data_IF_975481782507
#
_entry.id   IF_975481782507
#
_cell.length_a   1.000
_cell.length_b   1.000
_cell.length_c   1.000
_cell.angle_alpha   90.00
_cell.angle_beta   90.00
_cell.angle_gamma   90.00
#
_symmetry.space_group_name_H-M   'P 1'
#
loop_
_entity.id
_entity.type
_entity.pdbx_description
1 polymer ?
#
# COMPACT_ATOMS: atom_id res chain seq x y z
N UNK A 1 22.80 -21.32 61.03
CA UNK A 1 21.70 -22.65 59.86
C UNK A 1 22.34 -23.69 60.18
N UNK A 2 21.96 -24.70 60.75
CA UNK A 2 22.50 -25.87 61.03
C UNK A 2 21.60 -26.96 60.23
N UNK A 3 22.74 -28.60 59.76
CA UNK A 3 21.64 -28.95 59.40
C UNK A 3 20.70 -29.56 59.73
N UNK A 4 20.64 -29.73 61.08
CA UNK A 4 19.17 -30.04 61.59
C UNK A 4 18.18 -29.17 61.35
N UNK A 5 18.24 -27.66 61.10
CA UNK A 5 17.29 -26.65 60.73
C UNK A 5 16.93 -27.02 59.20
N UNK A 6 17.89 -27.14 58.62
CA UNK A 6 17.51 -28.23 56.81
C UNK A 6 16.49 -29.30 56.49
N UNK A 7 16.95 -30.12 57.52
CA UNK A 7 16.43 -31.39 57.96
C UNK A 7 14.97 -31.74 58.38
N UNK A 8 14.50 -30.39 59.45
CA UNK A 8 13.12 -30.15 59.82
C UNK A 8 12.57 -30.06 58.83
N UNK A 9 13.06 -28.60 57.87
CA UNK A 9 12.38 -27.79 56.77
C UNK A 9 11.63 -28.77 55.85
N UNK A 10 12.60 -29.80 55.37
CA UNK A 10 12.22 -30.47 54.41
C UNK A 10 11.53 -31.53 54.51
N UNK A 11 11.66 -32.30 56.21
CA UNK A 11 10.64 -32.96 56.66
C UNK A 11 9.24 -32.36 56.87
N UNK A 12 9.03 -30.83 57.23
CA UNK A 12 7.71 -30.07 57.07
C UNK A 12 7.16 -30.03 55.65
N UNK A 13 7.97 -29.92 54.46
CA UNK A 13 7.71 -29.38 53.34
C UNK A 13 6.78 -30.71 52.65
N UNK A 14 7.43 -31.97 53.05
CA UNK A 14 7.16 -33.20 52.92
C UNK A 14 5.71 -33.27 53.55
N UNK A 15 5.53 -33.04 54.91
CA UNK A 15 4.31 -33.30 55.80
C UNK A 15 3.12 -32.41 55.28
N UNK A 16 3.40 -31.82 54.51
CA UNK A 16 2.28 -30.39 53.94
C UNK A 16 1.30 -31.16 53.38
N UNK A 17 0.09 -31.60 53.62
CA UNK A 17 -0.83 -32.61 52.94
C UNK A 17 -1.22 -31.44 51.18
N UNK A 18 -1.07 -32.62 50.75
CA UNK A 18 -1.66 -32.11 49.70
C UNK A 18 -2.62 -31.92 48.96
N UNK A 19 -3.47 -30.54 49.11
CA UNK A 19 -4.92 -30.40 48.69
C UNK A 19 -4.88 -30.76 47.31
N UNK A 20 -5.73 -32.21 47.77
CA UNK A 20 -6.56 -32.66 47.15
C UNK A 20 -7.52 -31.46 45.59
N UNK A 21 -6.86 -31.22 44.74
CA UNK A 21 -7.57 -30.62 43.78
C UNK A 21 -8.80 -31.45 43.40
N UNK A 22 -9.86 -29.69 44.20
CA UNK A 22 -11.31 -29.89 44.48
C UNK A 22 -11.36 -30.35 42.47
N UNK A 23 -12.04 -31.08 41.72
CA UNK A 23 -12.53 -31.44 40.54
C UNK A 23 -12.93 -29.56 39.98
N UNK A 24 -12.31 -29.01 38.91
CA UNK A 24 -12.79 -27.50 38.60
C UNK A 24 -14.09 -28.08 37.91
N UNK A 25 -14.86 -27.15 38.38
CA UNK A 25 -16.20 -27.08 37.98
C UNK A 25 -15.62 -25.98 36.46
N UNK A 26 -15.79 -26.54 35.61
CA UNK A 26 -15.99 -25.76 34.78
C UNK A 26 -17.35 -24.93 34.73
N UNK A 27 -16.43 -23.24 35.15
CA UNK A 27 -17.43 -22.41 35.16
C UNK A 27 -17.88 -22.54 33.45
N UNK A 28 -19.22 -22.25 33.07
CA UNK A 28 -19.72 -21.65 32.22
C UNK A 28 -19.22 -20.97 31.47
N UNK A 29 -18.89 -21.43 30.14
CA UNK A 29 -18.55 -20.16 29.42
C UNK A 29 -18.84 -19.33 28.84
N UNK A 30 -18.08 -18.19 29.52
CA UNK A 30 -19.08 -17.09 30.04
C UNK A 30 -19.58 -15.97 29.10
N UNK A 31 -20.41 -15.80 28.77
CA UNK A 31 -21.30 -14.98 27.85
C UNK A 31 -20.72 -13.77 27.09
N UNK A 32 -19.50 -13.37 27.32
CA UNK A 32 -18.48 -12.16 27.12
C UNK A 32 -17.13 -12.89 27.66
N UNK A 33 -16.10 -13.44 26.67
CA UNK A 33 -14.90 -13.53 26.95
C UNK A 33 -14.04 -12.84 26.17
N UNK A 34 -12.83 -12.43 27.07
CA UNK A 34 -11.60 -11.64 26.10
C UNK A 34 -10.27 -12.70 26.13
N UNK A 35 -9.71 -12.48 24.62
CA UNK A 35 -8.46 -13.24 24.65
C UNK A 35 -7.22 -11.99 24.74
N UNK A 36 -6.42 -12.13 25.82
CA UNK A 36 -5.20 -10.70 25.48
C UNK A 36 -4.25 -11.92 24.24
N UNK A 37 -3.63 -11.42 23.56
CA UNK A 37 -2.74 -11.70 22.30
C UNK A 37 -1.49 -10.88 22.34
N UNK A 38 -0.31 -11.02 22.71
CA UNK A 38 0.56 -10.26 22.75
C UNK A 38 0.85 -9.52 21.12
N UNK A 39 1.27 -8.73 20.60
CA UNK A 39 1.78 -8.46 19.30
C UNK A 39 2.99 -8.88 19.12
N UNK A 40 3.24 -9.29 17.99
CA UNK A 40 3.92 -9.91 17.12
C UNK A 40 5.65 -9.14 16.95
N UNK A 41 6.38 -9.33 17.24
CA UNK A 41 7.75 -7.88 16.65
C UNK A 41 7.67 -7.43 15.15
N UNK A 42 7.08 -8.16 14.64
CA UNK A 42 6.69 -7.41 13.04
C UNK A 42 5.60 -6.26 13.71
N UNK A 43 4.46 -6.50 13.98
CA UNK A 43 3.34 -5.66 14.01
C UNK A 43 3.41 -4.67 15.32
N UNK A 44 4.66 -4.74 16.00
CA UNK A 44 5.39 -4.01 16.94
C UNK A 44 5.58 -2.72 15.86
N UNK A 45 6.70 -3.22 15.23
CA UNK A 45 7.57 -2.38 14.23
C UNK A 45 6.17 -1.66 13.47
N UNK A 46 5.18 -2.28 12.43
CA UNK A 46 4.57 -1.87 11.52
C UNK A 46 3.87 -0.46 12.49
N UNK A 47 3.48 -1.09 13.73
CA UNK A 47 1.97 0.09 15.04
C UNK A 47 3.46 1.32 14.69
N UNK A 48 4.53 1.25 15.32
CA UNK A 48 5.49 2.68 15.28
C UNK A 48 5.82 3.33 14.22
N UNK A 49 6.31 2.53 12.98
CA UNK A 49 6.24 3.19 11.74
C UNK A 49 5.03 3.96 11.21
N UNK A 50 4.19 3.40 11.29
CA UNK A 50 2.54 4.35 10.50
C UNK A 50 1.94 5.11 11.86
N UNK A 51 2.66 5.16 13.40
CA UNK A 51 2.25 6.14 14.08
C UNK A 51 3.42 7.35 13.98
N UNK A 52 4.30 7.13 13.78
CA UNK A 52 5.61 8.41 12.83
C UNK A 52 5.22 8.34 12.04
N UNK A 53 5.41 8.23 10.64
CA UNK A 53 4.30 8.50 9.54
C UNK A 53 2.98 9.66 9.71
N UNK A 54 1.85 9.35 10.45
CA UNK A 54 1.11 10.03 10.50
C UNK A 54 1.71 11.04 12.17
N UNK A 55 2.55 11.10 12.90
CA UNK A 55 3.26 12.40 13.68
C UNK A 55 3.90 13.04 13.14
N UNK A 56 4.64 12.82 11.75
CA UNK A 56 5.67 13.33 11.62
C UNK A 56 5.52 14.11 10.03
N UNK A 57 4.18 13.94 9.67
CA UNK A 57 3.77 14.71 7.89
C UNK A 57 2.23 15.59 8.71
N UNK A 58 2.46 16.44 7.77
CA UNK A 58 0.84 17.44 7.95
C UNK A 58 0.31 16.70 6.76
N UNK A 59 -0.58 15.40 7.20
CA UNK A 59 -1.11 15.10 5.78
C UNK A 59 -2.30 15.27 5.56
N UNK A 60 -2.30 15.62 4.30
CA UNK A 60 -3.85 15.69 3.79
C UNK A 60 -4.12 14.51 2.66
N UNK A 61 -5.41 14.70 2.45
CA UNK A 61 -5.93 13.73 0.95
C UNK A 61 -6.71 14.67 0.40
N UNK A 62 -6.60 14.38 -1.07
CA UNK A 62 -7.55 14.84 -2.00
C UNK A 62 -8.00 13.37 -2.80
N UNK A 63 -9.00 14.15 -3.23
CA UNK A 63 -9.91 12.73 -4.29
C UNK A 63 -9.63 12.87 -5.67
N UNK A 64 -10.16 12.10 -6.59
CA UNK A 64 -10.77 12.30 -8.02
C UNK A 64 -11.34 11.29 -8.29
N UNK A 65 -12.41 11.41 -9.27
CA UNK A 65 -12.75 10.01 -9.77
C UNK A 65 -12.55 10.29 -11.32
N UNK A 66 -12.20 8.65 -11.60
CA UNK A 66 -11.42 8.33 -13.01
C UNK A 66 -12.41 7.57 -13.95
N UNK A 67 -12.71 7.62 -14.79
CA UNK A 67 -13.34 6.97 -15.61
C UNK A 67 -12.30 5.68 -16.06
N UNK A 68 -12.79 5.02 -16.24
CA UNK A 68 -11.68 3.27 -16.44
C UNK A 68 -12.30 3.18 -17.73
N UNK A 69 -13.17 3.37 -18.63
CA UNK A 69 -13.81 2.77 -19.66
C UNK A 69 -12.60 2.43 -21.10
N UNK A 70 -11.89 3.69 -20.99
CA UNK A 70 -10.95 3.79 -21.78
C UNK A 70 -9.71 2.88 -22.35
N UNK A 71 -9.17 2.49 -20.72
CA UNK A 71 -8.02 1.97 -20.82
C UNK A 71 -8.66 0.11 -20.49
N UNK A 72 -10.59 0.29 -19.98
CA UNK A 72 -10.70 -1.29 -19.98
C UNK A 72 -11.09 -1.46 -21.57
N UNK A 73 -11.41 -0.71 -22.10
CA UNK A 73 -11.69 -1.10 -23.72
C UNK A 73 -10.27 -1.54 -24.51
N UNK A 74 -9.45 -0.42 -24.42
CA UNK A 74 -7.92 -0.96 -24.70
C UNK A 74 -7.51 -2.01 -24.55
N UNK A 75 -7.39 -2.54 -23.21
CA UNK A 75 -6.93 -3.95 -22.38
C UNK A 75 -7.87 -4.68 -23.24
N UNK A 76 -9.24 -5.01 -23.51
CA UNK A 76 -10.09 -5.84 -24.26
C UNK A 76 -9.47 -6.22 -25.66
N UNK A 77 -9.05 -4.90 -26.38
CA UNK A 77 -8.50 -5.02 -28.17
C UNK A 77 -7.68 -5.50 -27.83
N UNK A 78 -6.38 -5.29 -27.11
CA UNK A 78 -5.07 -5.60 -27.12
C UNK A 78 -4.67 -7.14 -26.39
N UNK A 79 -4.88 -7.53 -25.14
CA UNK A 79 -4.72 -7.90 -24.05
C UNK A 79 -4.08 -9.56 -24.78
N UNK A 80 -4.65 -10.36 -25.69
CA UNK A 80 -4.16 -11.34 -26.79
C UNK A 80 -3.15 -11.07 -27.27
N UNK A 81 -2.96 -9.89 -28.02
CA UNK A 81 -1.82 -9.78 -28.97
C UNK A 81 -0.55 -9.49 -28.16
N UNK A 82 -1.05 -8.64 -27.04
CA UNK A 82 0.10 -8.36 -26.04
C UNK A 82 0.83 -9.47 -25.22
N UNK A 83 -0.05 -10.47 -24.70
CA UNK A 83 0.13 -11.85 -24.07
C UNK A 83 1.13 -12.70 -25.04
N UNK A 84 0.51 -12.92 -26.07
CA UNK A 84 1.21 -13.87 -26.96
C UNK A 84 2.93 -13.52 -27.38
N UNK A 85 2.94 -11.74 -27.32
CA UNK A 85 4.00 -10.57 -27.65
C UNK A 85 4.96 -10.81 -26.33
N UNK A 86 4.47 -10.63 -25.30
CA UNK A 86 5.21 -10.67 -24.25
C UNK A 86 5.39 -11.30 -22.63
N UNK A 87 4.65 -12.67 -22.60
CA UNK A 87 4.30 -13.13 -21.98
C UNK A 87 3.85 -13.00 -20.83
N UNK A 88 3.67 -11.82 -21.09
CA UNK A 88 2.75 -11.19 -19.53
C UNK A 88 1.08 -10.75 -19.77
N UNK A 89 0.24 -10.58 -19.06
CA UNK A 89 -1.05 -10.04 -19.51
C UNK A 89 -0.81 -8.26 -18.88
N UNK A 90 -1.07 -7.78 -20.14
CA UNK A 90 -1.57 -6.41 -19.75
C UNK A 90 -2.67 -6.15 -18.48
N UNK A 91 -2.09 -6.15 -17.39
CA UNK A 91 -2.82 -5.30 -16.38
C UNK A 91 -3.55 -4.02 -16.00
N UNK A 92 -3.74 -3.05 -15.35
CA UNK A 92 -4.01 -1.86 -15.40
C UNK A 92 -2.43 -1.57 -14.35
N UNK A 93 -1.75 -1.80 -13.96
CA UNK A 93 -0.56 -1.30 -13.12
C UNK A 93 0.39 -0.66 -14.28
N UNK A 94 0.58 -1.27 -15.10
CA UNK A 94 1.08 -0.41 -16.12
C UNK A 94 0.83 0.84 -16.90
N UNK A 95 -0.34 1.06 -16.44
CA UNK A 95 -0.69 2.48 -17.24
C UNK A 95 -1.07 3.61 -15.87
N UNK A 96 -1.15 3.09 -14.77
CA UNK A 96 -0.86 3.68 -13.70
C UNK A 96 0.59 4.07 -12.99
N UNK A 97 1.02 3.40 -13.33
CA UNK A 97 2.85 3.36 -13.27
C UNK A 97 3.24 4.79 -14.15
N UNK A 98 3.03 4.49 -15.63
CA UNK A 98 3.51 5.56 -16.58
C UNK A 98 2.55 6.85 -16.44
N UNK A 99 1.12 6.61 -16.35
CA UNK A 99 0.43 8.24 -15.88
C UNK A 99 0.90 8.38 -14.64
N UNK A 100 1.34 7.79 -13.19
CA UNK A 100 2.43 8.48 -11.97
C UNK A 100 3.73 9.24 -12.62
N UNK A 101 4.23 8.66 -13.65
CA UNK A 101 5.41 8.83 -13.90
C UNK A 101 5.79 10.19 -14.46
N UNK A 102 4.88 10.13 -15.49
CA UNK A 102 4.60 11.40 -16.33
C UNK A 102 3.97 12.65 -15.12
N UNK A 103 3.27 12.28 -14.62
CA UNK A 103 2.59 13.20 -13.41
C UNK A 103 3.86 13.66 -12.58
N UNK A 104 4.44 13.08 -11.91
CA UNK A 104 5.67 13.27 -11.24
C UNK A 104 6.73 14.15 -11.79
N UNK A 105 7.05 13.71 -13.13
CA UNK A 105 7.95 14.74 -14.20
C UNK A 105 7.50 16.02 -13.96
N UNK A 106 6.05 16.31 -14.48
CA UNK A 106 5.34 17.34 -14.24
C UNK A 106 5.19 18.37 -12.97
N UNK A 107 5.65 17.27 -12.06
CA UNK A 107 5.12 18.01 -10.42
C UNK A 107 6.00 17.37 -9.55
N UNK A 108 7.39 18.20 -9.79
CA UNK A 108 8.70 17.51 -9.28
C UNK A 108 8.28 17.69 -7.50
N UNK A 109 7.57 18.60 -6.97
CA UNK A 109 7.59 18.96 -5.67
C UNK A 109 7.01 17.35 -5.06
N UNK A 110 5.89 16.36 -5.59
CA UNK A 110 5.56 15.11 -5.01
C UNK A 110 6.76 14.33 -5.53
N UNK A 111 7.41 14.33 -6.11
CA UNK A 111 8.65 13.59 -6.46
C UNK A 111 9.84 13.97 -5.65
N UNK A 112 9.81 14.05 -4.49
CA UNK A 112 10.72 15.38 -3.24
C UNK A 112 10.46 14.25 -2.08
N UNK A 113 11.59 14.44 -1.17
CA UNK A 113 11.75 14.60 0.47
C UNK A 113 12.11 15.61 1.11
N UNK A 114 11.40 16.12 2.49
CA UNK A 114 11.92 16.34 3.41
C UNK A 114 13.32 15.82 4.30
N UNK A 115 14.43 16.60 4.94
CA UNK A 115 15.44 16.08 5.05
C UNK A 115 15.63 17.18 6.40
N UNK A 116 15.36 17.12 7.49
CA UNK A 116 15.50 18.42 8.56
C UNK A 116 14.66 19.62 7.70
N UNK A 117 15.26 20.60 7.12
CA UNK A 117 15.20 21.81 6.90
C UNK A 117 15.43 22.09 5.01
N UNK A 118 15.48 20.94 4.52
CA UNK A 118 15.64 21.09 3.26
C UNK A 118 14.84 19.81 2.41
N UNK A 119 14.57 20.65 1.18
CA UNK A 119 13.94 19.77 0.29
C UNK A 119 14.64 19.00 -0.60
N UNK A 120 14.14 17.63 -0.80
CA UNK A 120 15.33 16.98 -1.87
C UNK A 120 14.66 15.96 -3.03
N UNK A 121 14.91 17.28 -4.06
CA UNK A 121 14.19 16.96 -5.30
C UNK A 121 15.04 15.46 -5.82
N UNK A 122 14.09 14.30 -6.21
CA UNK A 122 14.50 13.28 -7.05
C UNK A 122 14.87 13.14 -8.36
N UNK A 123 15.87 13.14 -9.28
CA UNK A 123 15.23 12.90 -10.82
C UNK A 123 15.62 11.80 -11.14
N UNK A 124 14.90 11.17 -10.46
CA UNK A 124 14.69 9.52 -10.62
C UNK A 124 13.03 9.22 -10.42
N UNK A 125 12.35 7.78 -10.88
CA UNK A 125 11.45 7.78 -10.91
C UNK A 125 11.11 5.71 -10.63
N UNK A 126 10.88 5.36 -9.17
CA UNK A 126 10.99 4.31 -8.41
C UNK A 126 10.00 3.93 -7.22
N UNK A 127 8.89 3.51 -8.12
CA UNK A 127 7.87 3.58 -7.78
C UNK A 127 7.32 2.11 -6.64
N UNK A 128 7.10 2.33 -5.17
CA UNK A 128 6.75 1.41 -4.29
C UNK A 128 5.30 0.85 -4.16
N UNK A 129 5.14 -0.34 -4.78
CA UNK A 129 4.02 -0.80 -4.78
C UNK A 129 3.47 -1.47 -3.39
N UNK A 130 2.13 -1.44 -3.20
CA UNK A 130 1.49 -2.15 -1.74
C UNK A 130 1.04 -3.37 -2.52
N UNK A 131 1.87 -4.80 -1.98
CA UNK A 131 1.48 -5.74 -1.95
C UNK A 131 1.40 -6.33 -0.44
N UNK A 132 0.42 -7.27 -0.41
CA UNK A 132 -0.28 -8.18 0.30
C UNK A 132 0.16 -9.51 0.50
N UNK A 133 0.51 -9.67 1.58
CA UNK A 133 1.05 -11.15 1.90
C UNK A 133 0.72 -11.65 2.91
N UNK A 134 1.10 -13.57 2.88
CA UNK A 134 0.58 -14.01 3.98
C UNK A 134 0.98 -13.56 5.52
N UNK A 135 2.39 -12.72 5.23
CA UNK A 135 3.28 -12.16 6.64
C UNK A 135 2.65 -10.84 6.68
N UNK A 136 1.82 -9.88 6.51
CA UNK A 136 1.94 -8.97 6.47
C UNK A 136 1.83 -7.86 5.14
N UNK A 137 1.45 -6.56 4.86
CA UNK A 137 1.59 -5.32 3.54
C UNK A 137 3.46 -5.27 3.48
N UNK A 138 3.94 -5.47 2.45
CA UNK A 138 5.09 -5.22 1.85
C UNK A 138 5.11 -4.20 1.05
N UNK A 139 5.96 -3.23 0.79
CA UNK A 139 6.18 -2.14 -0.64
C UNK A 139 7.58 -2.20 -1.50
N UNK A 140 7.50 -3.48 -2.11
CA UNK A 140 8.51 -3.33 -2.91
C UNK A 140 8.43 -2.57 -4.24
N UNK A 141 9.45 -2.17 -4.90
CA UNK A 141 9.75 -1.02 -5.56
C UNK A 141 10.28 -1.27 -7.12
N UNK A 142 9.94 -0.53 -7.72
CA UNK A 142 10.08 -0.86 -9.26
C UNK A 142 10.80 0.72 -9.23
N UNK A 143 12.24 0.19 -9.59
CA UNK A 143 13.17 1.12 -9.97
C UNK A 143 12.94 1.35 -11.53
N UNK A 144 13.30 2.93 -11.65
CA UNK A 144 13.62 3.68 -12.83
C UNK A 144 12.20 3.15 -13.98
N UNK A 145 11.14 3.87 -13.56
CA UNK A 145 9.65 3.73 -13.84
C UNK A 145 9.76 4.39 -15.45
N UNK A 146 10.40 5.31 -15.50
CA UNK A 146 10.55 6.58 -16.59
C UNK A 146 10.75 5.48 -18.00
N UNK A 147 12.12 4.70 -17.68
CA UNK A 147 12.71 4.27 -18.96
C UNK A 147 11.81 2.83 -19.41
N UNK A 148 10.49 2.28 -18.57
CA UNK A 148 10.25 0.81 -18.78
C UNK A 148 9.17 0.69 -19.39
N UNK A 149 9.07 0.20 -20.91
CA UNK A 149 7.84 0.22 -21.17
C UNK A 149 6.80 -0.98 -20.29
N UNK A 150 5.42 -1.03 -20.79
CA UNK A 150 4.33 -1.82 -20.63
C UNK A 150 4.39 -2.96 -20.21
N UNK A 151 5.13 -3.57 -20.74
CA UNK A 151 5.55 -5.22 -20.54
C UNK A 151 6.73 -5.52 -19.15
N UNK A 152 7.52 -4.48 -19.57
CA UNK A 152 8.61 -4.55 -18.47
C UNK A 152 7.93 -4.36 -16.93
N UNK A 153 7.35 -2.98 -17.16
CA UNK A 153 6.63 -2.85 -15.71
C UNK A 153 5.57 -4.07 -15.04
N UNK A 154 4.52 -4.64 -15.79
CA UNK A 154 3.84 -6.00 -15.72
C UNK A 154 4.49 -6.79 -15.34
N UNK A 155 5.78 -7.13 -15.92
CA UNK A 155 6.71 -8.25 -15.55
C UNK A 155 7.51 -7.85 -14.11
N UNK A 156 7.98 -7.10 -13.93
CA UNK A 156 8.83 -6.44 -12.65
C UNK A 156 7.80 -6.38 -11.68
N UNK A 157 6.19 -6.12 -11.57
CA UNK A 157 5.19 -6.06 -10.59
C UNK A 157 5.15 -7.42 -10.19
N UNK A 158 4.86 -8.12 -11.24
CA UNK A 158 4.86 -9.86 -11.36
C UNK A 158 5.72 -10.68 -10.28
N UNK A 159 6.98 -10.23 -10.57
CA UNK A 159 8.52 -10.86 -9.96
C UNK A 159 8.38 -10.56 -8.91
N UNK A 160 7.97 -8.97 -8.28
CA UNK A 160 8.35 -8.42 -6.95
C UNK A 160 7.24 -8.73 -6.55
N UNK A 161 5.76 -9.00 -6.68
CA UNK A 161 4.79 -9.71 -5.65
C UNK A 161 4.93 -10.96 -5.31
N UNK A 162 5.67 -12.18 -5.95
CA UNK A 162 6.08 -13.34 -5.81
C UNK A 162 7.13 -13.32 -5.20
N UNK A 163 8.01 -12.59 -5.43
CA UNK A 163 9.25 -12.50 -4.35
C UNK A 163 8.44 -12.36 -3.13
N UNK A 164 7.89 -11.15 -2.96
CA UNK A 164 6.87 -10.29 -1.59
C UNK A 164 6.12 -11.97 -0.93
N UNK A 165 5.25 -12.34 -1.29
CA UNK A 165 4.78 -13.57 -0.94
C UNK A 165 6.02 -14.94 -0.70
N UNK A 166 7.01 -15.25 -1.35
CA UNK A 166 7.41 -16.47 -0.66
C UNK A 166 8.90 -15.66 0.29
N UNK A 167 8.50 -14.51 0.68
CA UNK A 167 9.56 -13.65 1.23
C UNK A 167 11.18 -13.62 1.43
N UNK A 168 11.07 -13.82 -0.21
CA UNK A 168 12.55 -13.42 -0.50
C UNK A 168 12.65 -12.08 -1.23
N UNK A 169 12.07 -11.02 -0.94
CA UNK A 169 12.43 -9.69 -1.22
C UNK A 169 13.72 -9.42 -0.56
N UNK A 170 15.01 -8.55 -1.07
CA UNK A 170 16.04 -8.24 -0.34
C UNK A 170 15.98 -6.80 0.09
N UNK A 171 16.54 -6.19 0.96
CA UNK A 171 16.93 -4.97 1.77
C UNK A 171 16.31 -3.76 0.38
N UNK A 172 17.25 -4.09 -0.63
CA UNK A 172 17.66 -3.41 -2.01
C UNK A 172 16.11 -2.88 -2.43
N UNK A 173 15.25 -3.96 -2.95
CA UNK A 173 14.13 -3.88 -3.31
C UNK A 173 12.86 -3.54 -2.47
N UNK A 174 13.26 -3.21 -0.96
CA UNK A 174 12.01 -2.89 -0.61
C UNK A 174 13.32 -1.09 -0.40
N UNK A 175 13.82 -0.74 -0.39
CA UNK A 175 13.83 0.94 -0.51
C UNK A 175 14.52 1.58 -1.54
N UNK A 176 14.50 3.06 -1.19
CA UNK A 176 14.83 3.40 -2.56
C UNK A 176 13.47 4.74 -3.35
N UNK A 177 12.48 3.87 -2.71
CA UNK A 177 11.13 4.42 -3.71
C UNK A 177 10.69 6.19 -3.33
N UNK A 178 10.62 6.72 -4.47
CA UNK A 178 10.18 8.15 -4.50
C UNK A 178 8.59 8.17 -4.13
N UNK A 179 7.50 7.60 -4.37
CA UNK A 179 6.55 7.60 -4.53
C UNK A 179 5.77 5.87 -4.94
N UNK A 180 4.26 5.90 -3.58
CA UNK A 180 3.82 4.70 -3.41
C UNK A 180 2.23 4.83 -4.04
N UNK A 181 2.25 3.71 -4.86
CA UNK A 181 0.91 3.42 -5.52
C UNK A 181 -0.10 2.12 -4.42
N UNK A 182 -0.72 1.72 -4.22
CA UNK A 182 -1.90 1.17 -3.28
C UNK A 182 -3.02 0.50 -3.76
N UNK A 183 -3.64 -0.53 -3.98
CA UNK A 183 -4.26 -0.50 -4.46
C UNK A 183 -5.49 -1.36 -3.51
N UNK A 184 -6.11 -0.92 -2.80
CA UNK A 184 -7.24 -1.07 -1.96
C UNK A 184 -9.13 -1.71 -2.37
N UNK A 185 -8.93 -1.77 -4.44
CA UNK A 185 -10.29 -2.19 -4.76
C UNK A 185 -10.17 -3.91 -5.17
N UNK A 186 -8.53 -4.04 -4.67
CA UNK A 186 -9.22 -5.41 -4.64
C UNK A 186 -9.40 -6.36 -3.52
N UNK A 187 -9.76 -5.53 -2.39
CA UNK A 187 -10.96 -5.60 -1.12
C UNK A 187 -11.77 -5.43 -1.12
N UNK A 188 -12.19 -4.34 -2.53
CA UNK A 188 -13.68 -3.71 -3.02
C UNK A 188 -14.06 -2.42 -1.72
N UNK A 189 -12.70 -1.89 -1.22
CA UNK A 189 -12.60 -0.45 -0.69
C UNK A 189 -13.26 0.72 -1.70
N UNK A 190 -13.98 1.08 -1.18
CA UNK A 190 -15.05 2.35 -2.11
C UNK A 190 -13.72 3.98 -2.39
N UNK A 191 -13.29 3.92 -1.18
CA UNK A 191 -12.76 4.83 -1.07
C UNK A 191 -11.79 4.71 0.09
N UNK A 192 -10.48 5.51 0.51
CA UNK A 192 -9.89 5.56 1.95
C UNK A 192 -8.65 6.51 1.69
N UNK A 193 -8.28 7.11 3.02
CA UNK A 193 -6.80 7.62 2.92
C UNK A 193 -5.69 7.72 3.24
N UNK A 194 -5.13 6.88 2.20
CA UNK A 194 -3.17 5.75 2.21
C UNK A 194 -2.70 7.03 2.87
N UNK A 195 -1.93 6.18 4.20
CA UNK A 195 -0.71 6.24 4.91
C UNK A 195 0.29 6.26 3.95
N UNK A 196 0.56 7.92 4.13
CA UNK A 196 2.30 8.04 3.30
C UNK A 196 3.45 7.39 3.85
N UNK A 197 4.38 6.95 3.01
CA UNK A 197 5.08 6.15 3.60
C UNK A 197 6.83 7.05 3.31
N UNK A 198 7.05 7.12 4.85
CA UNK A 198 8.43 8.13 4.72
C UNK A 198 9.26 7.20 4.18
N UNK A 199 10.65 7.96 3.35
CA UNK A 199 10.51 9.43 3.73
C UNK A 199 9.83 10.13 2.00
N UNK A 200 9.00 9.70 1.57
CA UNK A 200 8.46 9.37 0.68
C UNK A 200 6.89 10.71 0.90
N UNK A 201 6.59 11.91 -0.08
CA UNK A 201 5.72 13.11 0.43
C UNK A 201 5.02 12.59 0.02
N UNK A 202 4.20 11.93 -1.22
CA UNK A 202 2.62 11.41 -1.34
C UNK A 202 2.76 9.84 -1.66
N UNK A 203 1.40 9.39 -1.32
CA UNK A 203 1.08 7.85 -1.95
C UNK A 203 -0.68 8.00 -2.63
N UNK A 204 -0.82 7.25 -3.51
CA UNK A 204 -1.67 7.20 -4.25
C UNK A 204 -2.92 5.78 -4.20
N UNK A 205 -3.89 6.11 -3.83
CA UNK A 205 -4.66 4.84 -3.47
C UNK A 205 -5.76 5.02 -4.69
N UNK A 206 -5.66 3.72 -5.36
CA UNK A 206 -6.33 3.38 -6.05
C UNK A 206 -8.05 2.62 -5.42
N UNK A 207 -9.18 2.48 -5.69
CA UNK A 207 -10.21 1.52 -5.36
C UNK A 207 -10.87 0.73 -6.33
N UNK A 208 -11.88 -0.01 -6.00
CA UNK A 208 -13.01 -0.62 -6.85
C UNK A 208 -13.40 0.27 -7.84
N UNK A 209 -13.46 -0.44 -8.75
CA UNK A 209 -14.05 -0.23 -10.42
C UNK A 209 -15.53 -0.21 -10.12
N UNK A 210 -16.56 0.54 -9.94
CA UNK A 210 -18.07 0.10 -9.82
C UNK A 210 -18.60 1.40 -10.96
N UNK A 211 -19.98 0.38 -11.72
CA UNK A 211 -20.45 1.04 -12.51
C UNK A 211 -21.53 1.68 -12.02
N UNK A 212 -21.17 3.34 -12.58
CA UNK A 212 -22.12 4.69 -12.19
C UNK A 212 -22.96 5.71 -12.79
N UNK A 213 -23.85 6.07 -12.57
CA UNK A 213 -24.54 6.69 -13.49
C UNK A 213 -23.86 8.25 -13.79
N UNK A 214 -22.91 8.25 -15.02
CA UNK A 214 -22.56 9.84 -15.07
C UNK A 214 -23.51 10.80 -16.00
N UNK A 215 -22.80 12.04 -16.00
CA UNK A 215 -23.74 13.08 -17.15
C UNK A 215 -22.91 13.09 -18.16
N UNK A 216 -22.93 12.95 -19.29
CA UNK A 216 -21.67 13.24 -20.52
C UNK A 216 -22.48 13.50 -21.58
N UNK A 217 -22.15 14.81 -21.90
CA UNK A 217 -23.02 15.41 -23.00
C UNK A 217 -24.00 15.66 -22.53
N UNK A 218 -24.60 15.95 -20.87
CA UNK A 218 -26.70 15.94 -21.03
C UNK A 218 -26.98 14.68 -20.96
N UNK A 219 -25.82 13.66 -21.27
CA UNK A 219 -27.42 12.57 -21.22
C UNK A 219 -26.55 11.71 -20.31
N UNK A 220 -27.39 10.43 -19.45
CA UNK A 220 -26.93 10.05 -18.21
C UNK A 220 -25.88 8.42 -19.04
N UNK A 221 -25.18 8.14 -18.93
CA UNK A 221 -24.21 7.05 -19.02
C UNK A 221 -23.98 5.86 -18.24
N UNK A 222 -24.08 5.12 -18.45
CA UNK A 222 -23.58 4.00 -17.16
C UNK A 222 -21.78 3.96 -17.71
N UNK A 223 -20.93 4.20 -16.94
CA UNK A 223 -19.97 3.95 -17.13
C UNK A 223 -19.01 3.16 -15.86
N UNK A 224 -17.93 3.12 -15.85
CA UNK A 224 -17.04 2.12 -14.84
C UNK A 224 -15.91 3.20 -14.39
N UNK A 225 -16.26 3.33 -12.50
CA UNK A 225 -16.04 5.08 -12.65
C UNK A 225 -15.28 3.92 -11.13
N UNK A 226 -13.62 4.84 -11.01
CA UNK A 226 -13.25 4.63 -9.85
C UNK A 226 -12.89 5.93 -9.29
N UNK A 227 -12.74 5.86 -7.68
CA UNK A 227 -12.27 6.68 -7.39
C UNK A 227 -10.63 6.67 -6.93
N UNK A 228 -9.67 7.72 -6.85
CA UNK A 228 -8.14 7.92 -6.50
C UNK A 228 -7.74 8.89 -5.42
N UNK A 229 -7.20 8.21 -4.25
CA UNK A 229 -6.89 9.37 -3.29
C UNK A 229 -5.66 9.71 -3.97
N UNK A 230 -4.92 10.66 -3.32
CA UNK A 230 -3.75 11.52 -3.37
C UNK A 230 -3.51 11.74 -1.56
N UNK A 231 -2.51 11.17 -0.84
CA UNK A 231 -2.52 11.50 0.42
C UNK A 231 -0.92 12.43 0.21
N UNK A 232 -0.73 13.79 0.44
CA UNK A 232 0.35 14.35 0.48
C UNK A 232 0.94 15.14 2.06
N UNK A 233 2.02 15.26 1.98
CA UNK A 233 2.44 16.21 3.12
C UNK A 233 2.21 17.47 2.55
N UNK A 234 1.27 18.32 3.38
CA UNK A 234 1.17 19.29 2.94
C UNK A 234 2.51 20.51 3.32
N UNK A 235 3.07 20.17 4.17
CA UNK A 235 4.52 21.14 4.04
C UNK A 235 5.66 21.41 2.94
N UNK A 236 5.13 20.41 2.65
CA UNK A 236 5.87 20.48 1.21
C UNK A 236 5.06 20.48 -0.70
N UNK A 237 3.39 20.20 -0.09
CA UNK A 237 2.81 19.89 -1.31
C UNK A 237 1.93 20.62 -1.11
N UNK A 238 1.48 22.04 -1.92
CA UNK A 238 0.41 22.68 -2.19
C UNK A 238 -0.89 21.92 -2.60
N UNK A 239 -2.21 22.70 -2.55
CA UNK A 239 -3.25 22.43 -3.41
C UNK A 239 -3.45 22.00 -4.93
N UNK A 240 -2.51 23.24 -5.08
CA UNK A 240 -2.52 23.23 -6.54
C UNK A 240 -1.82 21.82 -7.30
N UNK A 241 -0.47 22.06 -7.22
CA UNK A 241 0.61 21.01 -6.94
C UNK A 241 -0.48 19.46 -6.51
N UNK A 242 -0.93 19.04 -5.79
CA UNK A 242 -1.67 17.85 -5.34
C UNK A 242 -3.15 17.81 -5.99
N UNK A 243 -3.60 18.62 -6.56
CA UNK A 243 -5.03 18.57 -7.07
C UNK A 243 -4.78 18.80 -8.81
N UNK A 244 -3.39 19.29 -8.83
CA UNK A 244 -3.25 19.41 -10.48
C UNK A 244 -2.12 17.81 -10.65
N UNK A 245 -1.32 17.16 -9.92
CA UNK A 245 -0.99 15.68 -10.55
C UNK A 245 -2.39 14.76 -10.05
N UNK A 246 -3.03 14.59 -9.39
CA UNK A 246 -3.98 13.64 -9.10
C UNK A 246 -5.12 13.98 -10.78
N UNK A 247 -5.28 15.10 -11.12
CA UNK A 247 -6.01 15.79 -12.36
C UNK A 247 -5.31 14.99 -13.53
N UNK A 248 -4.04 15.60 -13.83
CA UNK A 248 -3.09 14.65 -14.68
C UNK A 248 -2.92 13.61 -14.99
N UNK A 249 -3.25 12.81 -13.91
CA UNK A 249 -3.21 11.20 -13.64
C UNK A 249 -4.22 10.87 -14.81
N UNK A 250 -5.54 11.35 -14.05
CA UNK A 250 -7.05 11.04 -15.04
C UNK A 250 -7.24 11.64 -16.14
N UNK A 251 -6.78 12.59 -16.71
CA UNK A 251 -6.68 12.70 -17.70
C UNK A 251 -6.17 12.13 -18.97
N UNK A 252 -4.61 11.36 -18.18
CA UNK A 252 -3.72 10.08 -18.93
C UNK A 252 -4.76 8.62 -19.37
N UNK A 253 -4.81 8.73 -17.91
CA UNK A 253 -5.64 7.49 -17.72
C UNK A 253 -7.43 7.38 -18.56
N UNK A 254 -7.99 8.85 -18.70
CA UNK A 254 -9.39 8.49 -19.41
C UNK A 254 -9.08 9.09 -20.75
N UNK A 255 -7.12 8.88 -21.41
CA UNK A 255 -7.03 9.25 -22.62
C UNK A 255 -5.56 8.91 -22.78
N UNK A 256 -5.64 7.65 -22.89
CA UNK A 256 -3.89 6.67 -22.65
C UNK A 256 -3.51 7.03 -23.76
N UNK A 257 -4.13 7.17 -25.11
CA UNK A 257 -3.16 7.93 -26.42
C UNK A 257 -2.28 9.13 -25.85
N UNK A 258 -2.47 9.65 -25.01
CA UNK A 258 -1.69 10.71 -24.73
C UNK A 258 -0.52 10.32 -23.68
N UNK A 259 -0.50 9.04 -22.95
CA UNK A 259 0.70 8.56 -22.96
C UNK A 259 1.67 7.59 -23.45
N UNK A 260 1.14 7.87 -25.18
CA UNK A 260 1.96 7.43 -26.35
C UNK A 260 2.78 8.67 -26.92
N UNK A 261 2.00 9.94 -26.88
CA UNK A 261 2.38 10.85 -27.34
C UNK A 261 3.17 11.63 -26.97
N UNK A 262 3.62 11.89 -25.68
CA UNK A 262 4.08 12.08 -24.53
C UNK A 262 3.67 14.12 -24.76
N UNK A 263 2.19 13.76 -24.60
CA UNK A 263 1.52 14.89 -24.54
C UNK A 263 0.27 15.56 -23.78
#
# INVERSE_FOLDING_TARGET
ITREDIDAHLAAAKAAPVAASAPAVEAPAAARSQKRVPMTRLRKTVANRLLEAKNSTAMLTTFNEVNMKPIMDLRKQYKDQFEKRHDTRLGFMSFYVKAVTEALKRFPEVNASIDGTDIIYHNYFDISMAVSTPRGLVTPVLKDCDTLGFADIEKGIKELAIKGRDGKLTVDELMGGNFTITNGGVFGSLMSTPIINPPQAAILGMHKIQDRPMAVDGKVEILPMMYLALSYDHRLIDGRESVGFLVTIKELLEDPARLLLDV
#
